data_IF_377284117749
#
_entry.id   IF_377284117749
#
_cell.length_a   1.000
_cell.length_b   1.000
_cell.length_c   1.000
_cell.angle_alpha   90.00
_cell.angle_beta   90.00
_cell.angle_gamma   90.00
#
_symmetry.space_group_name_H-M   'P 1'
#
loop_
_entity.id
_entity.type
_entity.pdbx_description
1 polymer ?
#
# COMPACT_ATOMS: atom_id res chain seq x y z
N UNK A 1 1.93 -15.17 -21.29
CA UNK A 1 1.33 -14.01 -20.22
C UNK A 1 2.72 -14.52 -19.44
N UNK A 2 3.05 -13.03 -18.99
CA UNK A 2 4.17 -13.15 -18.27
C UNK A 2 3.30 -13.19 -16.87
N UNK A 3 4.36 -14.08 -15.62
CA UNK A 3 3.85 -14.16 -14.39
C UNK A 3 3.76 -12.56 -13.26
N UNK A 4 3.00 -12.97 -12.66
CA UNK A 4 2.74 -11.54 -12.00
C UNK A 4 4.10 -10.86 -11.32
N UNK A 5 3.61 -9.38 -11.58
CA UNK A 5 4.81 -8.22 -11.69
C UNK A 5 5.20 -8.27 -10.16
N UNK A 6 6.63 -8.49 -9.93
CA UNK A 6 6.91 -8.46 -8.49
C UNK A 6 8.10 -7.53 -8.50
N UNK A 7 7.76 -6.25 -7.44
CA UNK A 7 8.61 -5.60 -6.57
C UNK A 7 9.88 -6.62 -5.96
N UNK A 8 10.81 -7.17 -5.79
CA UNK A 8 11.78 -7.64 -5.03
C UNK A 8 12.88 -7.37 -3.96
N UNK A 9 12.90 -6.06 -4.55
CA UNK A 9 14.07 -4.86 -4.24
C UNK A 9 13.86 -4.67 -2.39
N UNK A 10 14.86 -4.87 -2.01
CA UNK A 10 15.21 -4.28 -0.54
C UNK A 10 15.89 -3.01 -0.47
N UNK A 11 15.01 -1.64 -0.66
CA UNK A 11 15.59 -0.30 -0.47
C UNK A 11 15.89 0.09 0.83
N UNK A 12 17.33 0.38 1.10
CA UNK A 12 17.70 1.05 2.05
C UNK A 12 18.42 2.36 2.12
N UNK A 13 17.37 3.48 2.68
CA UNK A 13 18.48 4.63 3.22
C UNK A 13 19.03 4.79 4.77
N UNK A 14 20.05 4.76 4.86
CA UNK A 14 21.10 4.92 6.53
C UNK A 14 21.27 6.51 6.47
N UNK A 15 21.15 7.12 8.07
CA UNK A 15 21.63 7.97 8.26
C UNK A 15 22.89 8.45 9.37
N UNK A 16 24.14 8.77 8.64
CA UNK A 16 25.27 8.33 9.54
C UNK A 16 25.74 10.06 9.73
N UNK A 17 26.26 10.30 11.21
CA UNK A 17 26.39 11.43 11.66
C UNK A 17 28.31 11.35 10.87
N UNK A 18 28.79 13.07 11.41
CA UNK A 18 30.11 13.35 11.30
C UNK A 18 30.87 12.43 11.39
N UNK A 19 30.93 11.43 12.35
CA UNK A 19 32.17 10.59 12.88
C UNK A 19 32.06 9.14 12.27
N UNK A 20 30.69 8.92 11.28
CA UNK A 20 30.75 7.77 10.51
C UNK A 20 29.59 7.30 11.20
N UNK A 21 29.00 7.22 11.89
CA UNK A 21 28.28 6.65 13.36
C UNK A 21 26.71 6.40 12.48
N UNK A 22 26.19 5.19 12.35
CA UNK A 22 24.84 5.16 12.07
C UNK A 22 23.92 5.05 13.10
N UNK A 23 23.18 6.25 12.52
CA UNK A 23 22.10 6.41 13.78
C UNK A 23 20.74 6.69 13.50
N UNK A 24 20.34 6.25 11.97
CA UNK A 24 18.84 5.93 11.58
C UNK A 24 18.93 4.89 10.71
N UNK A 25 18.55 3.95 10.26
CA UNK A 25 18.01 2.78 9.28
C UNK A 25 16.81 2.51 8.67
N UNK A 26 16.28 2.99 8.00
CA UNK A 26 14.88 3.33 6.80
C UNK A 26 15.03 1.87 5.53
N UNK A 27 14.24 0.80 6.25
CA UNK A 27 14.15 -0.43 5.11
C UNK A 27 12.74 -0.21 4.29
N UNK A 28 12.69 -0.95 2.82
CA UNK A 28 11.78 -0.46 2.39
C UNK A 28 11.37 -1.85 1.53
N UNK A 29 10.17 -2.92 1.82
CA UNK A 29 10.32 -3.73 0.82
C UNK A 29 8.73 -4.37 0.41
N UNK A 30 8.08 -4.65 -0.83
CA UNK A 30 7.19 -4.48 -1.20
C UNK A 30 6.54 -6.00 -0.45
N UNK A 31 5.64 -6.25 0.57
CA UNK A 31 4.65 -7.39 1.01
C UNK A 31 4.34 -7.21 2.06
N UNK A 32 3.32 -8.00 2.64
CA UNK A 32 2.36 -7.67 3.53
C UNK A 32 3.11 -8.48 4.26
N UNK A 33 2.85 -7.79 5.66
CA UNK A 33 3.12 -8.45 6.77
C UNK A 33 1.95 -9.08 7.49
N UNK A 34 1.65 -10.14 6.90
CA UNK A 34 0.76 -11.22 7.40
C UNK A 34 1.14 -12.85 7.37
N UNK A 35 2.43 -12.71 8.08
CA UNK A 35 2.84 -13.96 7.81
C UNK A 35 1.91 -14.84 9.39
N UNK A 36 1.53 -14.04 10.17
CA UNK A 36 1.08 -14.85 11.41
C UNK A 36 -0.38 -14.85 11.30
N UNK A 37 -0.88 -14.32 9.93
CA UNK A 37 -2.63 -14.39 9.76
C UNK A 37 -3.46 -14.23 11.06
N UNK A 38 -4.54 -14.65 10.93
CA UNK A 38 -5.52 -14.47 12.18
C UNK A 38 -5.01 -15.16 13.71
N UNK A 39 -4.41 -14.14 14.34
CA UNK A 39 -3.98 -14.94 15.43
C UNK A 39 -4.34 -14.36 16.47
N UNK A 40 -4.28 -14.28 17.87
CA UNK A 40 -4.92 -13.74 19.08
C UNK A 40 -3.88 -12.61 19.56
N UNK A 41 -2.20 -12.93 18.96
CA UNK A 41 -0.88 -12.46 19.22
C UNK A 41 -0.38 -10.70 18.47
N UNK A 42 -0.76 -9.94 19.49
CA UNK A 42 -0.49 -8.54 18.61
C UNK A 42 1.48 -8.87 17.97
N UNK A 43 1.33 -8.33 17.34
CA UNK A 43 2.89 -8.89 16.83
C UNK A 43 2.96 -7.88 15.28
N UNK A 44 4.40 -7.41 15.14
CA UNK A 44 4.51 -6.20 14.10
C UNK A 44 5.20 -7.35 12.87
N UNK A 45 5.11 -8.45 12.88
CA UNK A 45 5.42 -9.57 11.92
C UNK A 45 6.24 -9.07 11.47
N UNK A 46 7.15 -9.42 10.16
CA UNK A 46 8.48 -9.37 9.87
C UNK A 46 9.39 -7.94 9.75
N UNK A 47 8.25 -7.35 9.82
CA UNK A 47 8.95 -5.51 9.92
C UNK A 47 9.46 -5.48 11.37
N UNK A 48 9.15 -6.36 12.32
CA UNK A 48 9.42 -6.17 13.68
C UNK A 48 11.19 -6.79 13.34
N UNK A 49 11.12 -7.71 13.44
CA UNK A 49 11.85 -8.93 13.05
C UNK A 49 13.26 -8.35 12.53
N UNK A 50 12.97 -8.02 10.89
CA UNK A 50 13.73 -6.75 10.44
C UNK A 50 14.54 -5.79 11.30
N UNK A 51 13.73 -4.60 12.34
CA UNK A 51 14.05 -3.88 12.98
C UNK A 51 15.13 -4.22 13.50
N UNK A 52 14.67 -5.42 14.90
CA UNK A 52 15.38 -6.24 15.87
C UNK A 52 17.33 -6.50 15.34
N UNK A 53 16.98 -6.82 13.71
CA UNK A 53 18.09 -7.43 13.46
C UNK A 53 18.92 -6.28 13.01
N UNK A 54 18.64 -5.39 12.51
CA UNK A 54 19.65 -3.73 12.44
C UNK A 54 19.96 -3.55 13.55
N UNK A 55 18.80 -3.20 14.97
CA UNK A 55 19.65 -2.95 15.97
C UNK A 55 20.50 -3.85 16.48
N UNK A 56 20.20 -5.06 15.96
CA UNK A 56 21.75 -5.87 16.44
C UNK A 56 23.18 -5.52 15.71
N UNK A 57 22.90 -4.89 14.83
CA UNK A 57 23.81 -4.55 14.30
C UNK A 57 24.31 -3.19 14.31
N UNK A 58 23.67 -2.14 14.96
CA UNK A 58 23.58 -1.10 15.28
C UNK A 58 22.76 -0.05 15.95
N UNK A 59 23.15 -0.84 17.74
CA UNK A 59 22.64 -0.21 18.63
C UNK A 59 21.69 0.46 19.49
N UNK A 60 22.37 1.67 18.61
CA UNK A 60 21.70 3.39 18.68
C UNK A 60 20.80 4.10 17.46
N UNK A 61 20.62 2.56 16.68
CA UNK A 61 19.98 3.37 15.53
C UNK A 61 18.71 3.35 16.25
N UNK A 62 18.18 4.35 15.30
CA UNK A 62 16.77 4.66 14.72
C UNK A 62 16.45 3.91 13.70
N UNK A 63 15.39 2.59 13.96
CA UNK A 63 15.15 1.80 12.69
C UNK A 63 13.85 2.31 12.23
N UNK A 64 13.13 2.11 10.95
CA UNK A 64 11.67 2.41 10.82
C UNK A 64 12.28 0.94 9.47
N UNK A 65 10.77 1.07 9.01
CA UNK A 65 10.42 0.18 8.04
C UNK A 65 8.81 0.50 7.35
N UNK A 66 9.05 0.95 5.90
CA UNK A 66 7.91 0.99 5.25
C UNK A 66 7.19 -0.41 3.93
N UNK A 67 6.16 -0.48 3.92
CA UNK A 67 5.82 -1.09 3.01
C UNK A 67 5.93 -0.47 1.45
N UNK A 68 6.25 -1.12 0.29
CA UNK A 68 6.31 -0.71 -0.79
C UNK A 68 4.36 -1.15 -1.52
N UNK A 69 4.51 -1.39 -2.91
CA UNK A 69 3.25 -1.57 -3.24
C UNK A 69 3.01 -2.92 -3.80
N UNK A 70 2.38 -3.41 -2.94
CA UNK A 70 2.23 -4.87 -2.00
C UNK A 70 1.05 -5.08 -1.67
N UNK A 71 -0.07 -4.71 -2.87
CA UNK A 71 -1.54 -4.55 -2.83
C UNK A 71 -2.03 -6.41 -3.26
N UNK A 72 -1.26 -7.36 -3.75
CA UNK A 72 -0.84 -8.70 -4.44
C UNK A 72 0.24 -9.25 -3.99
N UNK A 73 0.73 -8.72 -3.27
CA UNK A 73 2.09 -9.19 -3.08
C UNK A 73 2.21 -10.07 -1.43
N UNK A 74 1.66 -11.64 -0.93
CA UNK A 74 1.66 -12.12 0.06
C UNK A 74 3.16 -12.73 0.53
N UNK A 75 3.17 -13.11 1.85
CA UNK A 75 4.79 -14.07 2.23
C UNK A 75 4.28 -15.10 1.43
N UNK A 76 5.84 -15.96 0.93
CA UNK A 76 5.79 -17.05 0.53
C UNK A 76 4.68 -18.77 1.43
N UNK A 77 4.87 -17.79 2.44
CA UNK A 77 3.62 -19.22 3.75
C UNK A 77 2.74 -18.88 3.07
N UNK A 78 2.13 -18.15 2.87
CA UNK A 78 0.31 -18.07 3.08
C UNK A 78 0.31 -18.70 1.54
N UNK A 79 1.05 -18.85 0.03
CA UNK A 79 0.70 -19.77 -1.03
C UNK A 79 -0.15 -20.77 -1.08
N UNK A 80 -0.29 -21.33 0.30
CA UNK A 80 -1.02 -22.44 0.25
C UNK A 80 -2.68 -22.29 0.90
N UNK A 81 -2.15 -21.54 2.39
CA UNK A 81 -3.29 -21.13 3.20
C UNK A 81 -2.96 -19.98 3.27
N UNK A 82 -4.02 -19.07 3.67
CA UNK A 82 -3.78 -17.61 4.35
C UNK A 82 -3.72 -18.00 6.10
N UNK A 83 -2.25 -17.00 6.20
CA UNK A 83 -2.00 -16.91 7.74
C UNK A 83 -1.38 -18.14 8.46
N UNK A 84 -1.16 -18.77 7.57
CA UNK A 84 -0.03 -20.36 8.40
C UNK A 84 0.68 -20.35 9.05
N UNK A 85 1.54 -18.97 8.14
CA UNK A 85 3.22 -18.66 9.22
C UNK A 85 2.93 -18.54 10.69
N UNK A 86 4.85 -19.45 11.20
CA UNK A 86 5.01 -19.42 12.51
C UNK A 86 6.11 -17.95 12.80
N UNK A 87 6.00 -17.71 14.60
CA UNK A 87 7.17 -17.00 14.88
C UNK A 87 8.21 -17.23 14.35
N UNK A 88 8.93 -18.52 14.19
CA UNK A 88 10.12 -18.38 13.41
C UNK A 88 9.85 -18.56 11.77
N UNK A 89 9.34 -17.98 10.78
CA UNK A 89 8.85 -17.79 9.33
C UNK A 89 8.85 -15.99 9.97
N UNK A 90 8.16 -15.70 10.93
CA UNK A 90 8.48 -13.88 10.78
C UNK A 90 10.09 -13.91 11.34
N UNK A 91 10.27 -14.56 11.88
CA UNK A 91 12.01 -14.00 12.65
C UNK A 91 12.91 -14.39 10.92
N UNK A 92 12.78 -15.37 10.40
CA UNK A 92 13.47 -15.59 9.11
C UNK A 92 13.62 -14.95 8.09
N UNK A 93 12.30 -14.54 7.77
CA UNK A 93 11.91 -13.72 6.54
C UNK A 93 12.08 -12.07 7.12
N UNK A 94 12.35 -11.83 8.28
CA UNK A 94 12.74 -10.27 8.76
C UNK A 94 14.24 -10.06 8.91
N UNK A 95 14.66 -11.41 9.54
CA UNK A 95 16.17 -11.06 9.65
C UNK A 95 16.78 -11.41 7.82
N UNK A 96 16.28 -12.18 6.61
CA UNK A 96 16.72 -11.76 5.51
C UNK A 96 16.46 -10.70 4.53
N UNK A 97 15.69 -9.95 5.27
CA UNK A 97 15.19 -8.59 4.61
C UNK A 97 16.40 -7.82 5.47
N UNK A 98 16.36 -7.96 6.39
CA UNK A 98 17.77 -6.86 7.32
C UNK A 98 19.22 -7.53 6.42
N UNK A 99 18.97 -8.84 6.40
CA UNK A 99 20.49 -8.79 6.24
C UNK A 99 20.92 -8.34 4.29
N UNK A 100 19.83 -8.09 3.55
CA UNK A 100 19.72 -7.32 2.41
C UNK A 100 20.06 -6.22 2.45
N UNK A 101 19.35 -5.42 3.35
CA UNK A 101 19.31 -4.34 3.80
C UNK A 101 20.60 -3.72 4.33
N UNK A 102 21.48 -4.70 5.16
CA UNK A 102 22.70 -4.56 5.66
C UNK A 102 23.78 -4.45 4.66
N UNK A 103 23.61 -5.80 3.17
CA UNK A 103 24.45 -5.51 2.40
C UNK A 103 24.37 -4.36 1.24
N UNK A 104 23.13 -3.52 1.02
CA UNK A 104 23.19 -2.78 0.57
C UNK A 104 23.57 -1.64 1.36
N UNK A 105 23.63 -1.05 2.31
CA UNK A 105 24.36 -0.09 3.15
C UNK A 105 25.45 0.11 3.21
N UNK A 106 26.58 -1.02 2.54
CA UNK A 106 27.79 -1.52 2.51
C UNK A 106 28.61 -0.74 1.09
N UNK A 107 28.04 -0.76 0.15
CA UNK A 107 27.79 -0.59 -0.95
C UNK A 107 26.88 1.06 -1.66
N UNK A 108 26.29 1.40 -0.48
CA UNK A 108 25.53 2.90 -0.51
C UNK A 108 26.56 4.08 -0.72
N UNK A 109 26.11 4.80 -2.18
CA UNK A 109 26.73 6.41 -2.13
C UNK A 109 25.58 7.11 -1.29
N UNK A 110 26.63 8.28 -0.84
CA UNK A 110 25.80 9.70 -0.06
C UNK A 110 24.88 10.46 -0.97
N UNK A 111 24.15 10.74 -0.50
CA UNK A 111 23.14 11.94 -0.99
C UNK A 111 23.80 13.14 -1.05
N UNK A 112 24.41 13.28 -1.62
CA UNK A 112 24.96 15.31 -1.34
C UNK A 112 24.22 16.29 -1.76
N UNK A 113 24.28 17.44 -1.06
CA UNK A 113 23.77 18.37 -0.86
C UNK A 113 21.78 17.71 -0.64
N UNK A 114 21.59 17.23 0.87
CA UNK A 114 20.33 16.56 1.00
C UNK A 114 19.23 17.73 1.53
N UNK A 115 18.87 18.23 -0.12
CA UNK A 115 17.87 19.47 0.17
C UNK A 115 16.48 18.72 0.19
N UNK A 116 15.86 18.86 1.31
CA UNK A 116 14.07 18.66 1.38
C UNK A 116 13.03 19.13 0.74
N UNK A 117 12.58 18.59 -0.86
CA UNK A 117 11.53 18.96 -1.38
C UNK A 117 10.22 18.95 -1.13
N UNK A 118 8.94 18.88 -0.97
CA UNK A 118 8.11 18.44 -0.76
C UNK A 118 6.67 18.58 -1.40
N UNK A 119 6.18 17.71 -2.40
CA UNK A 119 5.11 18.05 -2.75
C UNK A 119 3.71 17.76 -2.67
N UNK A 120 2.65 17.89 -2.03
CA UNK A 120 0.96 17.77 -2.45
C UNK A 120 0.56 17.85 -3.11
N UNK A 121 -0.67 16.40 -3.53
CA UNK A 121 -1.51 16.74 -4.65
C UNK A 121 -2.28 15.96 -3.68
N UNK A 122 -3.86 16.37 -4.43
CA UNK A 122 -5.15 15.46 -3.94
C UNK A 122 -5.63 15.13 -5.30
N UNK A 123 -6.15 13.45 -5.17
CA UNK A 123 -6.79 13.13 -6.38
C UNK A 123 -8.27 12.53 -5.68
N UNK A 124 -8.43 12.73 -7.11
CA UNK A 124 -10.23 12.11 -6.32
C UNK A 124 -10.69 10.71 -7.36
N UNK A 125 -11.24 9.42 -6.34
CA UNK A 125 -11.23 8.84 -7.08
C UNK A 125 -12.71 8.24 -6.52
N UNK A 126 -13.35 8.18 -8.20
CA UNK A 126 -14.71 7.88 -8.00
C UNK A 126 -15.08 6.19 -7.64
N UNK A 127 -16.41 6.70 -7.18
CA UNK A 127 -17.18 5.24 -6.26
C UNK A 127 -18.07 5.25 -7.91
N UNK A 128 -17.99 3.49 -7.70
CA UNK A 128 -19.13 2.73 -8.68
C UNK A 128 -20.34 2.71 -7.76
N UNK A 129 -20.96 3.21 -7.43
CA UNK A 129 -22.20 2.93 -6.47
C UNK A 129 -23.19 2.17 -7.06
N UNK A 130 -23.58 0.97 -6.90
CA UNK A 130 -24.39 0.19 -7.33
C UNK A 130 -26.01 1.04 -7.27
N UNK A 131 -26.85 0.66 -8.19
CA UNK A 131 -27.82 1.46 -9.12
C UNK A 131 -28.96 0.94 -7.47
N UNK A 132 -30.15 1.84 -7.47
CA UNK A 132 -30.78 1.70 -6.26
C UNK A 132 -31.72 -0.05 -6.37
N UNK A 133 -32.19 -0.20 -7.73
CA UNK A 133 -32.38 -1.44 -8.09
C UNK A 133 -31.31 -2.82 -8.22
N UNK A 134 -30.00 -2.32 -8.62
CA UNK A 134 -29.01 -3.20 -7.94
C UNK A 134 -29.07 -3.84 -6.36
N UNK A 135 -28.66 -2.73 -5.43
CA UNK A 135 -28.80 -2.72 -4.20
C UNK A 135 -29.96 -3.29 -3.60
N UNK A 136 -31.61 -2.98 -4.11
CA UNK A 136 -32.60 -4.05 -3.86
C UNK A 136 -32.60 -5.57 -4.12
N UNK A 137 -32.20 -5.67 -5.41
CA UNK A 137 -31.75 -7.43 -5.95
C UNK A 137 -30.96 -7.64 -4.51
N UNK A 138 -29.69 -7.17 -4.23
CA UNK A 138 -28.67 -7.95 -3.61
C UNK A 138 -29.51 -7.99 -2.42
N UNK A 139 -29.82 -7.26 -1.60
CA UNK A 139 -30.54 -7.00 -0.72
C UNK A 139 -31.40 -7.93 -0.23
N UNK A 140 -32.55 -8.66 -1.43
CA UNK A 140 -33.29 -9.51 -1.67
C UNK A 140 -32.09 -11.04 -1.66
N UNK A 141 -31.49 -11.23 -2.28
CA UNK A 141 -30.96 -12.36 -2.72
C UNK A 141 -29.90 -12.37 -1.13
N UNK A 142 -29.49 -11.57 -0.36
CA UNK A 142 -28.44 -12.08 0.92
C UNK A 142 -29.66 -12.41 1.60
N UNK A 143 -30.70 -11.41 2.36
CA UNK A 143 -31.62 -12.31 3.22
C UNK A 143 -32.02 -13.48 2.56
N UNK A 144 -32.77 -14.12 1.84
CA UNK A 144 -32.67 -15.15 1.43
C UNK A 144 -31.44 -16.14 1.52
N UNK A 145 -30.25 -15.83 1.19
CA UNK A 145 -29.24 -16.74 1.41
C UNK A 145 -29.23 -17.24 2.88
N UNK A 146 -28.92 -15.72 3.38
CA UNK A 146 -29.13 -16.04 5.53
C UNK A 146 -30.15 -16.72 5.99
N UNK A 147 -31.41 -16.41 5.23
CA UNK A 147 -32.53 -17.20 6.09
C UNK A 147 -32.15 -18.52 5.79
N UNK A 148 -32.13 -19.19 4.52
CA UNK A 148 -31.62 -20.82 4.17
C UNK A 148 -30.14 -21.38 4.92
N UNK A 149 -29.33 -20.26 5.09
CA UNK A 149 -27.93 -20.86 6.17
C UNK A 149 -28.24 -21.04 7.47
N UNK A 150 -29.42 -20.10 8.18
CA UNK A 150 -29.77 -20.34 9.11
C UNK A 150 -28.37 -19.47 10.16
N UNK A 151 -28.46 -20.22 11.53
CA UNK A 151 -27.43 -19.51 12.34
C UNK A 151 -25.85 -19.42 12.00
N UNK A 152 -25.54 -20.12 11.10
CA UNK A 152 -24.06 -20.66 10.61
C UNK A 152 -23.39 -18.83 10.58
N UNK A 153 -22.03 -19.00 11.24
CA UNK A 153 -21.49 -17.73 11.32
C UNK A 153 -21.10 -17.43 9.71
N UNK A 154 -20.51 -16.54 9.14
CA UNK A 154 -19.88 -15.58 8.53
C UNK A 154 -18.79 -15.86 8.94
N UNK A 155 -17.89 -16.82 8.19
CA UNK A 155 -16.33 -17.27 7.78
C UNK A 155 -15.50 -16.07 6.89
N UNK A 156 -14.93 -15.44 6.99
CA UNK A 156 -14.34 -14.33 5.92
C UNK A 156 -13.09 -14.73 5.61
N UNK A 157 -12.27 -15.83 5.95
CA UNK A 157 -11.07 -15.95 6.52
C UNK A 157 -11.05 -17.89 5.64
N UNK A 158 -12.57 -18.53 6.30
CA UNK A 158 -12.66 -19.97 5.72
C UNK A 158 -12.62 -20.39 3.90
N UNK A 159 -13.29 -19.40 3.55
CA UNK A 159 -13.85 -19.38 1.95
C UNK A 159 -12.83 -19.24 0.94
N UNK A 160 -12.44 -20.06 0.38
CA UNK A 160 -11.18 -20.03 -0.66
C UNK A 160 -11.60 -19.09 -1.81
N UNK A 161 -12.84 -18.60 -1.94
CA UNK A 161 -13.35 -17.74 -2.57
C UNK A 161 -14.53 -16.65 -1.92
N UNK A 162 -13.72 -15.43 -1.54
CA UNK A 162 -15.04 -15.06 -0.60
C UNK A 162 -15.50 -14.24 -1.20
N UNK A 163 -16.69 -14.48 -2.62
CA UNK A 163 -17.29 -14.09 -3.01
C UNK A 163 -19.14 -13.95 -2.38
N UNK A 164 -19.55 -12.81 -3.00
CA UNK A 164 -20.98 -12.33 -2.47
C UNK A 164 -21.69 -13.60 -1.65
N UNK A 165 -21.47 -14.50 -2.32
CA UNK A 165 -22.28 -16.24 -2.01
C UNK A 165 -22.32 -16.72 -0.69
N UNK A 166 -20.56 -16.54 -0.05
CA UNK A 166 -19.99 -17.19 0.54
C UNK A 166 -19.90 -16.73 2.19
N UNK A 167 -20.80 -15.19 2.33
CA UNK A 167 -20.91 -14.38 3.51
C UNK A 167 -22.21 -13.52 3.51
N UNK A 168 -23.70 -14.39 3.60
CA UNK A 168 -24.51 -13.76 3.32
C UNK A 168 -24.81 -12.85 4.30
N UNK A 169 -24.46 -12.80 5.75
CA UNK A 169 -25.08 -12.03 6.71
C UNK A 169 -24.21 -10.90 6.62
N UNK A 170 -23.10 -10.58 6.00
CA UNK A 170 -21.72 -10.01 6.14
C UNK A 170 -22.40 -8.68 5.31
N UNK A 171 -22.78 -9.36 3.75
CA UNK A 171 -22.95 -8.69 2.86
C UNK A 171 -24.58 -7.92 2.44
N UNK A 172 -25.47 -8.82 3.48
CA UNK A 172 -26.71 -8.11 4.00
C UNK A 172 -26.55 -6.57 4.80
N UNK A 173 -25.62 -6.91 5.40
CA UNK A 173 -25.41 -5.55 6.56
C UNK A 173 -24.49 -4.71 6.08
N UNK A 174 -23.69 -4.88 4.62
CA UNK A 174 -22.98 -3.66 4.26
C UNK A 174 -24.30 -3.00 3.19
N UNK A 175 -24.90 -3.98 2.27
CA UNK A 175 -26.04 -2.95 1.46
C UNK A 175 -27.12 -2.46 2.08
N UNK A 176 -27.35 -2.78 3.31
CA UNK A 176 -28.08 -1.97 3.97
C UNK A 176 -27.76 -0.97 4.40
N UNK A 177 -26.26 -0.89 4.98
CA UNK A 177 -25.78 0.71 6.06
C UNK A 177 -25.47 1.39 4.36
N UNK A 178 -25.22 0.81 3.28
CA UNK A 178 -24.83 1.29 2.03
C UNK A 178 -26.26 2.46 1.84
N UNK A 179 -27.40 2.09 2.13
CA UNK A 179 -28.54 2.05 1.64
C UNK A 179 -29.22 3.68 2.52
N UNK A 180 -29.10 3.14 3.58
CA UNK A 180 -29.09 4.00 4.57
C UNK A 180 -28.15 5.03 4.56
N UNK A 181 -26.90 4.81 4.26
CA UNK A 181 -25.99 6.17 4.17
C UNK A 181 -26.33 7.35 2.60
N UNK A 182 -26.53 6.21 1.69
CA UNK A 182 -27.04 7.37 0.66
C UNK A 182 -28.44 8.05 0.85
N UNK A 183 -29.42 7.60 1.58
CA UNK A 183 -30.83 8.32 1.37
C UNK A 183 -30.58 8.93 2.42
N UNK A 184 -29.55 9.35 3.39
CA UNK A 184 -28.94 10.65 4.24
C UNK A 184 -28.44 11.46 3.15
N UNK A 185 -27.76 11.17 2.32
CA UNK A 185 -27.21 12.34 1.47
C UNK A 185 -25.63 12.06 2.24
N UNK A 186 -24.95 11.28 3.16
CA UNK A 186 -23.72 11.10 3.54
C UNK A 186 -23.10 10.50 3.53
N UNK A 187 -23.15 10.09 1.63
CA UNK A 187 -22.33 9.24 0.71
C UNK A 187 -21.66 10.52 -0.41
N UNK A 188 -20.34 10.74 -0.37
CA UNK A 188 -19.79 11.49 -1.54
C UNK A 188 -19.70 10.72 -3.19
N UNK A 189 -19.31 11.03 -4.29
CA UNK A 189 -19.30 10.23 -5.17
C UNK A 189 -17.95 9.73 -5.42
N UNK A 190 -17.27 10.25 -4.59
CA UNK A 190 -15.82 10.47 -4.96
C UNK A 190 -15.06 10.16 -3.29
N UNK A 191 -13.59 9.07 -3.12
CA UNK A 191 -13.34 9.66 -2.11
C UNK A 191 -11.99 10.29 -2.05
N UNK A 192 -11.68 11.42 -1.59
CA UNK A 192 -10.57 12.12 -1.61
C UNK A 192 -9.41 11.81 -0.99
N UNK A 193 -8.14 11.73 -1.52
CA UNK A 193 -6.97 10.87 -1.19
C UNK A 193 -5.60 12.04 -1.35
N UNK A 194 -5.53 12.11 -0.61
CA UNK A 194 -3.67 13.13 -0.57
C UNK A 194 -2.64 12.27 -1.14
N UNK A 195 -1.93 12.84 -1.79
CA UNK A 195 -0.64 11.67 -2.63
C UNK A 195 0.28 13.03 -2.00
N UNK A 196 1.46 12.42 -1.42
CA UNK A 196 2.48 13.22 -1.26
C UNK A 196 3.78 12.95 -1.84
N UNK A 197 5.27 13.50 -2.50
CA UNK A 197 6.36 13.45 -2.82
C UNK A 197 7.01 14.48 -2.02
N UNK A 198 8.19 13.50 -1.73
CA UNK A 198 9.40 13.94 -1.03
C UNK A 198 10.67 13.93 -1.25
N UNK A 199 11.20 14.36 -2.02
CA UNK A 199 12.79 14.68 -2.01
C UNK A 199 13.20 14.69 -1.86
N UNK A 200 14.42 14.17 -1.40
CA UNK A 200 15.82 14.13 -0.87
C UNK A 200 16.87 14.19 -2.00
N UNK A 201 17.83 15.20 -1.94
CA UNK A 201 18.92 15.82 -3.04
C UNK A 201 18.05 15.88 -4.15
N UNK A 202 18.68 15.32 -5.11
CA UNK A 202 18.34 15.03 -6.76
C UNK A 202 18.02 13.60 -6.89
N UNK A 203 18.57 12.47 -5.97
CA UNK A 203 18.92 11.33 -6.80
C UNK A 203 17.57 10.68 -6.17
N UNK A 204 16.44 10.88 -4.97
CA UNK A 204 15.82 10.36 -4.02
C UNK A 204 14.72 11.17 -4.05
N UNK A 205 13.67 9.80 -4.46
CA UNK A 205 11.90 10.35 -4.23
C UNK A 205 11.42 9.38 -3.44
N UNK A 206 10.74 9.71 -2.55
CA UNK A 206 9.57 9.22 -1.69
C UNK A 206 8.08 9.68 -2.35
N UNK A 207 7.15 8.28 -2.31
CA UNK A 207 5.85 8.71 -2.72
C UNK A 207 5.00 7.90 -1.83
N UNK A 208 4.41 8.63 -0.86
CA UNK A 208 3.62 8.37 0.32
C UNK A 208 1.94 8.55 -0.94
N UNK A 209 1.47 7.11 -0.70
CA UNK A 209 0.19 6.64 -1.27
C UNK A 209 -0.68 6.16 -0.04
N UNK A 210 -1.85 6.55 0.56
CA UNK A 210 -2.71 6.23 1.36
C UNK A 210 -3.47 4.99 1.05
N UNK A 211 -3.63 4.01 0.20
CA UNK A 211 -3.38 2.98 -0.57
C UNK A 211 -3.05 1.56 -0.32
N UNK A 212 -3.88 0.36 -0.57
CA UNK A 212 -2.80 -0.74 -1.03
C UNK A 212 -2.83 -0.88 -2.78
N UNK A 213 -1.48 -0.79 -3.05
CA UNK A 213 -1.24 -0.66 -4.46
C UNK A 213 -0.60 -1.82 -5.14
N UNK A 214 -1.20 -2.45 -6.06
CA UNK A 214 -0.54 -3.65 -6.85
C UNK A 214 0.46 -3.58 -6.95
N UNK A 215 1.31 -4.37 -7.20
CA UNK A 215 2.94 -4.32 -7.51
C UNK A 215 3.27 -4.02 -8.91
N UNK A 216 2.33 -4.37 -10.15
CA UNK A 216 1.90 -3.50 -11.20
C UNK A 216 2.47 -2.12 -11.44
N UNK A 217 1.61 -1.88 -10.66
CA UNK A 217 1.09 -0.36 -10.94
C UNK A 217 2.22 0.44 -9.92
N UNK A 218 3.29 -0.15 -8.77
CA UNK A 218 4.05 0.30 -8.34
C UNK A 218 5.41 0.14 -9.37
N UNK A 219 5.37 -0.80 -10.16
CA UNK A 219 6.66 -0.40 -11.03
C UNK A 219 6.17 0.09 -12.11
N UNK A 220 5.00 0.69 -12.11
CA UNK A 220 5.04 1.21 -13.31
C UNK A 220 5.23 3.01 -13.25
N UNK A 221 5.10 3.33 -11.79
CA UNK A 221 5.31 4.69 -10.97
C UNK A 221 6.98 5.16 -11.00
N UNK A 222 7.49 3.23 -10.78
CA UNK A 222 9.36 3.39 -10.60
C UNK A 222 9.96 4.00 -12.20
N UNK A 223 9.16 3.14 -13.29
CA UNK A 223 10.04 3.06 -14.04
C UNK A 223 9.57 4.53 -14.63
N UNK A 224 8.36 5.14 -14.43
CA UNK A 224 7.95 6.87 -14.84
C UNK A 224 9.05 8.13 -14.26
N UNK A 225 9.46 7.85 -13.57
CA UNK A 225 10.53 8.47 -12.37
C UNK A 225 11.66 8.93 -12.85
N UNK A 226 12.54 9.54 -13.16
CA UNK A 226 13.51 10.37 -13.67
C UNK A 226 14.08 10.17 -12.59
N UNK A 227 14.02 10.33 -10.97
CA UNK A 227 14.99 10.09 -10.14
C UNK A 227 15.72 8.63 -10.02
N UNK A 228 17.05 8.59 -9.43
CA UNK A 228 17.55 7.43 -9.39
C UNK A 228 16.90 6.38 -8.53
N UNK A 229 16.42 7.05 -7.49
CA UNK A 229 15.73 6.27 -6.26
C UNK A 229 14.16 6.55 -6.33
N UNK A 230 13.01 5.89 -6.69
CA UNK A 230 12.64 5.88 -6.38
C UNK A 230 11.49 4.90 -5.09
N UNK A 231 11.16 5.48 -3.79
CA UNK A 231 10.53 4.44 -2.48
C UNK A 231 8.97 4.78 -2.88
N UNK A 232 8.33 3.65 -2.74
CA UNK A 232 7.18 3.99 -2.72
C UNK A 232 6.38 3.91 -1.13
N UNK A 233 6.03 4.16 -0.56
CA UNK A 233 5.38 4.27 0.89
C UNK A 233 3.95 3.86 0.63
N UNK A 234 3.61 2.84 1.05
CA UNK A 234 2.03 2.73 0.72
C UNK A 234 1.17 2.59 2.14
N UNK A 235 0.19 3.11 2.14
CA UNK A 235 -0.68 2.79 3.92
C UNK A 235 0.18 4.69 4.43
N UNK A 236 0.98 5.28 3.94
CA UNK A 236 1.17 6.43 4.25
C UNK A 236 0.23 7.45 4.44
N UNK A 237 0.25 8.42 5.15
CA UNK A 237 -1.22 9.59 5.07
C UNK A 237 -2.24 9.51 5.02
N UNK A 238 -2.54 8.24 5.32
CA UNK A 238 -4.32 7.46 5.67
C UNK A 238 -4.37 6.71 4.72
N UNK A 239 -5.81 6.51 4.70
CA UNK A 239 -5.84 4.21 4.13
C UNK A 239 -7.07 4.85 3.52
N UNK A 240 -7.11 4.65 2.25
CA UNK A 240 -8.48 4.22 1.20
C UNK A 240 -8.56 2.97 0.93
N UNK A 241 -8.27 2.08 1.31
CA UNK A 241 -8.20 0.24 0.61
C UNK A 241 -7.54 0.03 -0.56
N UNK A 242 -7.37 -0.84 -1.23
CA UNK A 242 -7.02 -1.50 -2.12
C UNK A 242 -7.15 -0.51 -3.74
N UNK A 243 -6.48 -0.31 -4.63
CA UNK A 243 -6.56 0.14 -5.90
C UNK A 243 -6.36 -0.51 -7.00
N UNK A 244 -7.18 -1.66 -7.35
CA UNK A 244 -6.95 -2.74 -8.00
C UNK A 244 -7.18 -2.63 -9.20
N UNK A 245 -6.38 -3.09 -10.23
CA UNK A 245 -6.51 -3.00 -11.50
C UNK A 245 -7.96 -4.09 -11.86
N UNK A 246 -8.35 -2.98 -13.63
CA UNK A 246 -9.91 -3.19 -14.43
C UNK A 246 -9.57 -4.83 -14.16
N UNK A 247 -8.87 -5.60 -14.35
CA UNK A 247 -9.47 -6.85 -14.54
C UNK A 247 -9.51 -7.46 -12.82
N UNK A 248 -9.40 -7.33 -11.95
CA UNK A 248 -9.83 -7.56 -10.64
C UNK A 248 -11.68 -7.00 -10.59
N UNK A 249 -11.96 -6.35 -11.07
CA UNK A 249 -13.31 -5.86 -11.08
C UNK A 249 -14.18 -6.53 -12.05
N UNK A 250 -13.08 -7.08 -13.15
CA UNK A 250 -14.49 -8.16 -14.60
C UNK A 250 -14.40 -9.49 -13.78
N UNK A 251 -13.33 -9.69 -12.84
CA UNK A 251 -13.35 -11.32 -12.26
C UNK A 251 -14.29 -11.27 -10.80
N UNK A 252 -14.95 -10.03 -10.69
CA UNK A 252 -15.00 -10.32 -8.93
C UNK A 252 -13.77 -10.62 -7.77
N UNK A 253 -12.88 -10.05 -7.86
CA UNK A 253 -11.40 -10.27 -7.37
C UNK A 253 -12.13 -9.69 -5.70
N UNK A 254 -11.25 -10.88 -4.90
CA UNK A 254 -11.16 -9.93 -3.37
C UNK A 254 -11.07 -8.41 -3.39
N UNK A 255 -10.41 -7.70 -3.86
CA UNK A 255 -9.60 -6.06 -3.56
C UNK A 255 -10.80 -5.29 -4.23
N UNK A 256 -11.40 -5.77 -5.12
CA UNK A 256 -12.51 -5.08 -5.79
C UNK A 256 -13.61 -4.90 -5.26
N UNK A 257 -14.25 -6.59 -4.25
CA UNK A 257 -15.89 -6.37 -3.67
C UNK A 257 -15.16 -6.39 -2.01
N UNK A 258 -14.92 -7.55 -2.03
CA UNK A 258 -14.99 -7.75 -0.33
C UNK A 258 -14.30 -6.65 0.50
N UNK A 259 -12.79 -6.20 0.08
CA UNK A 259 -12.49 -5.26 0.69
C UNK A 259 -12.96 -4.15 0.71
N UNK A 260 -13.44 -3.26 -0.19
CA UNK A 260 -14.02 -2.18 -0.22
C UNK A 260 -15.12 -2.11 0.84
N UNK A 261 -16.50 -3.13 0.70
CA UNK A 261 -17.22 -3.56 1.53
C UNK A 261 -16.43 -4.20 3.05
N UNK A 262 -15.64 -4.39 3.39
CA UNK A 262 -15.16 -4.37 4.62
C UNK A 262 -14.65 -3.68 5.29
N UNK A 263 -14.14 -2.20 4.72
CA UNK A 263 -14.08 -0.73 4.98
C UNK A 263 -15.34 -0.04 4.87
N UNK A 264 -16.11 -0.86 4.44
CA UNK A 264 -17.64 -0.31 4.60
C UNK A 264 -18.04 1.01 3.45
N UNK A 265 -17.13 0.56 2.33
CA UNK A 265 -17.27 2.08 1.53
C UNK A 265 -17.74 1.01 0.20
N UNK A 266 -17.93 2.07 -0.95
CA UNK A 266 -18.42 1.36 -2.11
C UNK A 266 -17.18 0.89 -2.78
N UNK A 267 -17.28 -0.03 -3.54
CA UNK A 267 -16.30 -0.28 -4.85
C UNK A 267 -16.04 1.27 -5.45
N UNK A 268 -14.76 1.13 -5.77
CA UNK A 268 -14.48 2.02 -6.58
C UNK A 268 -14.75 2.13 -8.10
N UNK A 269 -14.71 2.69 -9.14
CA UNK A 269 -14.56 3.06 -10.46
C UNK A 269 -13.61 1.88 -10.90
N UNK A 270 -13.38 0.99 -12.25
CA UNK A 270 -12.74 0.21 -12.48
C UNK A 270 -11.21 1.04 -13.02
N UNK A 271 -11.23 1.72 -12.81
CA UNK A 271 -10.22 2.93 -13.52
C UNK A 271 -8.85 3.30 -12.53
N UNK A 272 -9.86 2.92 -11.46
CA UNK A 272 -8.84 3.83 -9.87
C UNK A 272 -7.53 3.52 -10.17
N UNK A 273 -7.27 2.53 -10.41
CA UNK A 273 -5.54 2.42 -10.11
C UNK A 273 -4.81 3.15 -11.85
N UNK A 274 -5.79 3.11 -13.02
CA UNK A 274 -4.68 3.77 -13.75
C UNK A 274 -4.69 5.58 -13.34
N UNK A 275 -5.97 5.81 -12.97
CA UNK A 275 -6.01 7.09 -12.34
C UNK A 275 -5.28 7.75 -11.18
N UNK A 276 -4.78 6.89 -10.81
CA UNK A 276 -3.73 7.03 -9.77
C UNK A 276 -2.24 7.13 -9.68
N UNK A 277 -1.85 6.05 -11.12
CA UNK A 277 -0.69 6.46 -11.78
C UNK A 277 -0.29 7.57 -12.06
N UNK A 278 -1.61 7.92 -12.86
CA UNK A 278 -1.19 9.30 -13.54
C UNK A 278 -1.05 10.31 -12.72
N UNK A 279 -1.99 10.44 -11.71
CA UNK A 279 -1.31 11.43 -10.58
C UNK A 279 -0.18 11.44 -10.43
N UNK A 280 0.52 9.90 -9.86
CA UNK A 280 1.73 10.14 -9.20
C UNK A 280 2.50 10.69 -10.06
N UNK A 281 2.21 10.38 -11.55
CA UNK A 281 3.15 10.74 -12.82
C UNK A 281 3.16 12.30 -12.92
N UNK A 282 2.02 12.81 -12.60
CA UNK A 282 1.70 14.05 -12.67
C UNK A 282 2.86 14.54 -11.35
N UNK A 283 2.62 14.27 -10.20
CA UNK A 283 2.92 14.73 -8.96
C UNK A 283 4.62 14.67 -9.32
N UNK A 284 5.17 13.43 -9.77
CA UNK A 284 6.65 13.64 -10.13
C UNK A 284 7.12 14.62 -10.92
N UNK A 285 6.85 14.91 -12.08
CA UNK A 285 6.71 15.99 -12.81
C UNK A 285 7.09 17.06 -12.11
N UNK A 286 5.78 17.33 -11.11
CA UNK A 286 5.69 18.69 -10.30
C UNK A 286 7.00 18.64 -9.59
N UNK A 287 7.36 17.86 -8.68
CA UNK A 287 8.33 17.66 -7.66
C UNK A 287 9.93 17.80 -8.41
N UNK A 288 10.16 17.51 -9.66
CA UNK A 288 11.37 17.56 -10.61
C UNK A 288 11.27 18.86 -11.05
N UNK A 289 10.29 19.81 -11.51
CA UNK A 289 10.39 21.02 -12.08
C UNK A 289 10.41 21.98 -10.73
N UNK A 290 10.18 21.89 -9.56
CA UNK A 290 10.22 22.76 -8.57
C UNK A 290 12.03 22.55 -7.91
N UNK A 291 12.70 21.23 -7.83
CA UNK A 291 13.87 21.22 -7.81
C UNK A 291 15.35 21.46 -8.90
N UNK A 292 14.63 21.56 -10.22
CA UNK A 292 15.40 22.62 -11.16
C UNK A 292 14.99 23.86 -11.39
N UNK A 293 14.03 24.52 -10.83
CA UNK A 293 14.24 25.76 -10.70
C UNK A 293 14.60 26.50 -9.55
N UNK A 294 15.12 25.68 -8.42
CA UNK A 294 15.73 26.57 -6.99
C UNK A 294 17.56 26.07 -7.58
N UNK A 295 17.92 25.65 -8.28
CA UNK A 295 18.85 25.46 -9.21
C UNK A 295 19.64 26.21 -10.29
N UNK A 296 18.65 27.24 -10.89
CA UNK A 296 19.03 28.41 -11.64
C UNK A 296 20.15 29.13 -11.28
N UNK A 297 21.29 29.65 -12.09
CA UNK A 297 22.04 30.55 -11.93
C UNK A 297 21.87 31.30 -10.60
N UNK A 298 22.47 31.48 -9.65
CA UNK A 298 22.25 32.42 -8.53
C UNK A 298 22.98 33.87 -9.20
N UNK A 299 22.07 34.56 -9.50
CA UNK A 299 22.89 36.05 -10.61
C UNK A 299 23.61 36.25 -9.67
N UNK A 300 25.19 36.51 -10.25
CA UNK A 300 26.11 37.62 -9.05
C UNK A 300 25.66 38.73 -9.02
N UNK A 301 25.70 38.89 -7.85
CA UNK A 301 25.47 40.53 -7.00
C UNK A 301 26.62 40.85 -7.34
N UNK A 302 27.02 41.40 -8.01
CA UNK A 302 27.67 42.84 -8.49
C UNK A 302 28.28 43.61 -7.06
N UNK A 303 28.87 43.45 -6.24
CA UNK A 303 29.80 44.15 -5.12
C UNK A 303 29.50 45.51 -6.08
#
# INVERSE_FOLDING_TARGET
>A
MGGPSVDHAVRTLHVANDAGVVTAVLGQHACHPVILGPSTLISPDFPGAFRDRIRDAYPQCVTAFVNGACGDIDPITNRDAWGQGTVDDVRQHGERLAEAALAAMRSAAPITAPELDVVRSTMRLAYDVPSPEERSRRIAIHAAAKRRRGRRPDDPFGAPAAGEGSMPGFWLRYYRRLERRLHRGGLADHERVELQALRLGRDVVFVAIPAEVYAEHGLLIQQASTSAHTVLMCWANGYCGYLPPEREFREGGYTASLAAAAYDRPPFSSDVAQVMVDHVRELLRETRQRGAGRHGPRGQRSA
#
